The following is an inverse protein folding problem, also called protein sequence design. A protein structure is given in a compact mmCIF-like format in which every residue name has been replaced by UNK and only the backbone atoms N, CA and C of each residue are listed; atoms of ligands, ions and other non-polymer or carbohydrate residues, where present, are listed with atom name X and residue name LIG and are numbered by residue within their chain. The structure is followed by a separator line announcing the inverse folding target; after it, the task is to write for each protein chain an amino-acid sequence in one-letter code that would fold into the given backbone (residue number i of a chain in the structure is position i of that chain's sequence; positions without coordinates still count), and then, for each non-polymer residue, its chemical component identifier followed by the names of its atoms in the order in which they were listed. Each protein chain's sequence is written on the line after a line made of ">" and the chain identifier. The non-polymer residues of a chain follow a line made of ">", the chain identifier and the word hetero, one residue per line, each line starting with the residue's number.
data_IF_279444312848
#
_entry.id   IF_279444312848
#
_cell.length_a   1.000
_cell.length_b   1.000
_cell.length_c   1.000
_cell.angle_alpha   90.00
_cell.angle_beta   90.00
_cell.angle_gamma   90.00
#
_symmetry.space_group_name_H-M   'P 1'
#
loop_
_entity.id
_entity.type
_entity.pdbx_description
1 polymer ?
#
# COMPACT_ATOMS: atom_id res chain seq x y z
N UNK A 1 -3.49 -22.81 -20.02
CA UNK A 1 -4.67 -23.08 -18.79
C UNK A 1 -4.78 -21.74 -18.25
N UNK A 2 -4.00 -20.64 -18.63
CA UNK A 2 -4.24 -19.52 -17.94
C UNK A 2 -5.27 -18.37 -18.64
N UNK A 3 -5.27 -18.89 -19.82
CA UNK A 3 -6.15 -18.41 -21.03
C UNK A 3 -7.76 -18.47 -20.49
N UNK A 4 -7.90 -19.79 -19.74
CA UNK A 4 -9.48 -19.14 -19.58
C UNK A 4 -10.02 -18.09 -18.59
N UNK A 5 -9.04 -17.20 -18.15
CA UNK A 5 -9.44 -16.12 -17.08
C UNK A 5 -9.17 -15.08 -18.16
N UNK A 6 -8.73 -14.88 -19.39
CA UNK A 6 -8.39 -13.97 -20.00
C UNK A 6 -9.55 -13.65 -21.13
N UNK A 7 -10.76 -13.07 -20.34
CA UNK A 7 -12.13 -12.61 -21.49
C UNK A 7 -13.29 -11.10 -20.60
N UNK A 8 -13.91 -10.58 -21.57
CA UNK A 8 -14.03 -9.52 -21.18
C UNK A 8 -15.00 -9.29 -19.54
N UNK A 9 -15.41 -10.41 -19.74
CA UNK A 9 -16.23 -10.64 -18.40
C UNK A 9 -15.71 -10.55 -16.75
N UNK A 10 -14.25 -11.23 -17.39
CA UNK A 10 -12.78 -11.48 -16.07
C UNK A 10 -12.28 -9.85 -16.13
N UNK A 11 -12.01 -9.24 -17.24
CA UNK A 11 -11.15 -7.88 -16.93
C UNK A 11 -12.63 -6.76 -16.59
N UNK A 12 -13.54 -7.20 -16.82
CA UNK A 12 -14.81 -6.07 -15.80
C UNK A 12 -14.85 -6.71 -14.26
N UNK A 13 -14.62 -7.75 -14.23
CA UNK A 13 -14.29 -7.92 -12.75
C UNK A 13 -13.07 -7.41 -12.34
N UNK A 14 -12.18 -7.70 -12.44
CA UNK A 14 -10.89 -6.93 -12.17
C UNK A 14 -10.72 -5.61 -12.10
N UNK A 15 -11.60 -4.90 -12.79
CA UNK A 15 -11.98 -3.57 -12.92
C UNK A 15 -12.27 -2.99 -11.52
N UNK A 16 -13.77 -3.57 -10.83
CA UNK A 16 -14.66 -3.84 -10.16
C UNK A 16 -13.74 -3.86 -9.02
N UNK A 17 -12.51 -4.78 -8.76
CA UNK A 17 -11.93 -5.64 -7.03
C UNK A 17 -10.61 -4.88 -7.47
N UNK A 18 -10.28 -3.55 -8.53
CA UNK A 18 -8.96 -2.68 -8.38
C UNK A 18 -9.41 -1.84 -7.26
N UNK A 19 -10.39 -1.45 -6.80
CA UNK A 19 -10.20 -0.01 -5.66
C UNK A 19 -10.51 -1.04 -4.21
N UNK A 20 -10.99 -2.14 -4.17
CA UNK A 20 -10.44 -2.43 -2.93
C UNK A 20 -9.32 -3.49 -2.82
N UNK A 21 -8.87 -3.83 -3.97
CA UNK A 21 -7.44 -4.78 -3.67
C UNK A 21 -5.99 -3.05 -3.67
N UNK A 22 -6.57 -2.18 -4.25
CA UNK A 22 -6.03 -1.43 -3.98
C UNK A 22 -5.80 -0.33 -2.19
N UNK A 23 -6.95 -0.38 -1.82
CA UNK A 23 -7.14 -0.09 -0.12
C UNK A 23 -6.19 -0.97 0.12
N UNK A 24 -6.62 -2.19 0.28
CA UNK A 24 -5.91 -3.16 1.07
C UNK A 24 -4.39 -3.03 0.58
N UNK A 25 -3.64 -3.14 -0.29
CA UNK A 25 -2.35 -2.55 -0.20
C UNK A 25 -2.05 -1.94 0.50
N UNK A 26 -2.75 -0.39 0.31
CA UNK A 26 -2.48 0.52 1.14
C UNK A 26 -2.47 0.71 2.19
N UNK A 27 -3.32 -0.28 2.79
CA UNK A 27 -3.41 -0.37 4.41
C UNK A 27 -2.27 -1.17 5.09
N UNK A 28 -1.95 -2.59 3.77
CA UNK A 28 -1.03 -3.15 4.64
C UNK A 28 0.73 -2.26 4.24
N UNK A 29 0.52 -1.43 3.19
CA UNK A 29 1.98 -0.64 3.23
C UNK A 29 1.93 -0.11 4.72
N UNK A 30 1.21 0.66 4.80
CA UNK A 30 0.93 1.81 5.62
C UNK A 30 0.74 1.13 7.19
N UNK A 31 0.79 0.00 7.34
CA UNK A 31 0.62 -0.94 8.30
C UNK A 31 2.29 -1.47 8.52
N UNK A 32 2.75 -1.56 7.76
CA UNK A 32 4.71 -2.19 7.63
C UNK A 32 4.93 -0.52 8.13
N UNK A 33 4.62 -0.09 7.51
CA UNK A 33 5.73 1.27 7.93
C UNK A 33 5.16 1.40 9.31
N UNK A 34 4.30 1.77 9.87
CA UNK A 34 4.07 2.06 11.08
C UNK A 34 4.93 0.39 12.21
N UNK A 35 5.10 -0.49 11.81
CA UNK A 35 5.17 -1.84 12.55
C UNK A 35 6.75 -1.95 12.39
N UNK A 36 7.64 -1.53 11.42
CA UNK A 36 8.60 -1.62 11.27
C UNK A 36 9.27 0.01 12.02
N UNK A 37 9.10 1.20 12.15
CA UNK A 37 8.84 2.32 12.46
C UNK A 37 10.00 2.86 11.08
N UNK A 38 9.24 2.71 9.86
CA UNK A 38 10.13 3.19 9.01
C UNK A 38 10.60 4.89 8.36
N UNK A 39 11.35 5.20 9.27
CA UNK A 39 12.07 6.13 8.69
C UNK A 39 11.88 7.20 7.87
N UNK A 40 12.49 6.73 7.03
CA UNK A 40 12.55 7.39 5.29
C UNK A 40 10.96 7.70 4.72
N UNK A 41 9.78 7.13 5.41
CA UNK A 41 8.49 7.41 5.33
C UNK A 41 8.24 8.45 6.37
N UNK A 42 8.16 7.82 7.65
CA UNK A 42 7.67 8.84 9.05
C UNK A 42 8.14 9.75 8.74
N UNK A 43 9.76 10.22 8.89
CA UNK A 43 10.26 11.58 8.59
C UNK A 43 9.59 12.44 8.08
N UNK A 44 8.74 12.16 6.98
CA UNK A 44 7.92 13.26 5.76
C UNK A 44 6.66 13.45 6.38
N UNK A 45 6.01 12.66 7.89
CA UNK A 45 4.85 13.06 8.34
C UNK A 45 4.65 14.07 9.12
N UNK A 46 4.07 15.01 9.06
CA UNK A 46 4.49 16.28 9.97
C UNK A 46 4.10 16.24 11.83
N UNK A 47 3.43 15.21 11.65
CA UNK A 47 3.21 15.08 13.03
C UNK A 47 4.18 14.13 13.41
N UNK A 48 4.68 13.02 12.91
CA UNK A 48 5.44 12.09 13.39
C UNK A 48 7.01 12.20 13.45
N UNK A 49 7.29 13.07 12.07
CA UNK A 49 8.72 13.48 12.21
C UNK A 49 9.69 13.72 13.47
N UNK A 50 9.22 14.33 14.35
CA UNK A 50 10.23 14.08 15.90
C UNK A 50 10.51 12.96 16.64
N UNK A 51 10.09 11.88 16.13
CA UNK A 51 10.16 10.88 16.68
C UNK A 51 11.86 10.29 16.56
N UNK A 52 12.31 10.77 15.24
CA UNK A 52 13.67 10.01 15.52
C UNK A 52 14.55 11.49 15.34
N UNK A 53 15.82 11.12 16.28
CA UNK A 53 16.61 12.12 16.40
C UNK A 53 17.77 12.03 15.38
N UNK A 54 17.95 13.74 14.98
CA UNK A 54 19.43 13.20 13.51
C UNK A 54 20.46 13.48 14.23
N UNK A 55 21.27 12.45 14.18
CA UNK A 55 22.61 13.18 14.78
C UNK A 55 22.94 13.72 14.03
N UNK A 56 23.23 15.20 14.65
CA UNK A 56 24.35 16.14 13.67
C UNK A 56 25.75 15.75 13.50
#
# INVERSE_FOLDING_TARGET
>A
MLSRFLGPRYLQLAKNWMPTASMWGAVGTVGLVWATDWRLILDWVPYINGKFKKED
#
